data_IF_175780285181
#
_entry.id   IF_175780285181
#
_cell.length_a   1.000
_cell.length_b   1.000
_cell.length_c   1.000
_cell.angle_alpha   90.00
_cell.angle_beta   90.00
_cell.angle_gamma   90.00
#
_symmetry.space_group_name_H-M   'P 1'
#
loop_
_entity.id
_entity.type
_entity.pdbx_description
1 polymer ?
#
# COMPACT_ATOMS: atom_id res chain seq x y z
N UNK A 1 53.06 -35.13 -23.51
CA UNK A 1 52.12 -35.17 -22.58
C UNK A 1 51.23 -33.93 -22.00
N UNK A 2 50.22 -33.63 -23.30
CA UNK A 2 49.57 -32.30 -23.25
C UNK A 2 48.90 -32.21 -22.27
N UNK A 3 48.93 -31.57 -21.30
CA UNK A 3 47.76 -31.24 -20.29
C UNK A 3 46.53 -29.76 -20.71
N UNK A 4 45.34 -30.28 -21.44
CA UNK A 4 44.34 -29.56 -21.96
C UNK A 4 44.22 -28.72 -20.24
N UNK A 5 44.05 -27.44 -20.12
CA UNK A 5 43.79 -26.51 -19.10
C UNK A 5 42.50 -25.82 -19.52
N UNK A 6 41.52 -26.17 -19.72
CA UNK A 6 40.25 -25.57 -19.97
C UNK A 6 40.03 -24.95 -18.79
N UNK A 7 40.10 -22.96 -18.81
CA UNK A 7 39.69 -22.11 -18.54
C UNK A 7 38.30 -21.89 -18.83
N UNK A 8 37.41 -22.78 -17.90
CA UNK A 8 35.70 -22.48 -18.09
C UNK A 8 35.82 -20.58 -17.69
N UNK A 9 35.86 -19.83 -18.37
CA UNK A 9 35.42 -18.35 -18.05
C UNK A 9 33.75 -18.46 -18.13
N UNK A 10 32.99 -18.98 -16.69
CA UNK A 10 31.83 -18.46 -16.76
C UNK A 10 31.44 -17.25 -15.88
N UNK A 11 31.27 -16.52 -17.70
CA UNK A 11 30.62 -15.17 -17.40
C UNK A 11 29.13 -15.36 -16.29
N UNK A 12 29.68 -14.54 -14.95
CA UNK A 12 28.41 -14.40 -14.07
C UNK A 12 27.46 -13.30 -15.56
N UNK A 13 26.47 -13.76 -15.96
CA UNK A 13 25.17 -13.24 -15.80
C UNK A 13 24.48 -12.81 -14.59
N UNK A 14 25.10 -11.52 -14.40
CA UNK A 14 24.46 -10.67 -13.27
C UNK A 14 22.57 -10.17 -13.88
N UNK A 15 21.51 -11.32 -13.02
CA UNK A 15 20.73 -10.30 -13.31
C UNK A 15 20.74 -9.02 -12.85
N UNK A 16 20.71 -7.88 -14.45
CA UNK A 16 19.91 -7.03 -13.70
C UNK A 16 18.68 -7.14 -12.76
N UNK A 17 18.90 -6.57 -12.14
CA UNK A 17 17.54 -6.18 -11.13
C UNK A 17 17.38 -5.02 -11.86
N UNK A 18 15.43 -5.28 -12.21
CA UNK A 18 14.96 -4.80 -13.27
C UNK A 18 15.01 -3.70 -12.48
N UNK A 19 15.31 -2.52 -12.37
CA UNK A 19 14.89 -1.17 -11.48
C UNK A 19 13.23 -1.18 -11.95
N UNK A 20 12.74 -1.56 -10.63
CA UNK A 20 11.14 -1.37 -11.40
C UNK A 20 10.45 0.28 -10.56
N UNK A 21 10.82 1.06 -11.71
CA UNK A 21 10.66 2.16 -12.14
C UNK A 21 9.37 3.02 -11.45
N UNK A 22 9.24 3.65 -10.28
CA UNK A 22 8.22 4.22 -10.09
C UNK A 22 7.04 4.77 -10.84
N UNK A 23 5.77 4.99 -11.49
CA UNK A 23 5.03 4.90 -12.08
C UNK A 23 4.03 4.82 -11.60
N UNK A 24 3.08 6.18 -12.42
CA UNK A 24 2.03 6.74 -11.97
C UNK A 24 0.94 5.71 -12.49
N UNK A 25 -0.23 5.39 -11.66
CA UNK A 25 -1.01 4.45 -11.93
C UNK A 25 -2.55 5.00 -11.33
N UNK A 26 -3.41 4.34 -12.34
CA UNK A 26 -4.87 4.60 -12.08
C UNK A 26 -5.21 4.59 -9.92
N UNK A 27 -4.73 3.97 -9.47
CA UNK A 27 -4.98 3.14 -8.03
C UNK A 27 -4.19 4.15 -7.42
N UNK A 28 -3.29 4.73 -7.75
CA UNK A 28 -2.34 5.77 -6.83
C UNK A 28 -2.82 6.87 -7.06
N UNK A 29 -3.45 7.61 -8.49
CA UNK A 29 -4.37 8.66 -8.34
C UNK A 29 -5.48 8.28 -7.67
N UNK A 30 -6.37 7.74 -7.55
CA UNK A 30 -7.43 7.10 -6.62
C UNK A 30 -6.81 7.03 -5.23
N UNK A 31 -6.05 6.82 -4.84
CA UNK A 31 -5.25 7.02 -3.16
C UNK A 31 -5.08 8.74 -3.07
N UNK A 32 -4.17 8.89 -3.74
CA UNK A 32 -3.76 10.12 -3.67
C UNK A 32 -5.27 11.28 -2.97
N UNK A 33 -5.95 11.06 -4.49
CA UNK A 33 -7.71 11.82 -4.33
C UNK A 33 -8.52 11.21 -2.94
N UNK A 34 -8.57 10.31 -2.17
CA UNK A 34 -9.18 9.65 -1.03
C UNK A 34 -8.29 9.95 0.05
N UNK A 35 -6.98 10.25 0.12
CA UNK A 35 -6.26 10.73 1.04
C UNK A 35 -6.20 12.33 1.11
N UNK A 36 -6.46 13.08 0.31
CA UNK A 36 -5.89 14.61 0.12
C UNK A 36 -7.65 14.69 0.21
N UNK A 37 -8.78 14.08 0.22
CA UNK A 37 -10.19 14.79 0.42
C UNK A 37 -10.79 13.93 1.94
N UNK A 38 -10.39 13.31 2.48
CA UNK A 38 -10.53 12.48 3.98
C UNK A 38 -11.62 11.55 3.31
N UNK A 39 -11.64 10.89 2.42
CA UNK A 39 -12.31 9.83 1.75
C UNK A 39 -12.13 8.42 2.67
N UNK A 40 -12.58 7.98 3.51
CA UNK A 40 -11.99 6.46 4.83
C UNK A 40 -12.45 5.60 3.63
N UNK A 41 -13.93 5.68 2.60
CA UNK A 41 -14.78 4.77 2.61
C UNK A 41 -13.93 4.15 0.99
N UNK A 42 -13.65 5.34 0.42
CA UNK A 42 -12.95 5.26 -1.04
C UNK A 42 -11.68 4.20 -0.67
N UNK A 43 -10.69 5.27 0.12
CA UNK A 43 -9.49 4.14 0.83
C UNK A 43 -9.45 2.93 1.48
N UNK A 44 -10.23 2.82 1.75
CA UNK A 44 -10.79 1.01 2.21
C UNK A 44 -11.08 0.73 1.63
N UNK A 45 -11.76 1.07 0.28
CA UNK A 45 -11.83 -0.30 -0.63
C UNK A 45 -10.92 0.02 -1.98
N UNK A 46 -9.95 1.27 -2.11
CA UNK A 46 -8.43 0.76 -3.10
C UNK A 46 -7.62 -0.34 -2.08
N UNK A 47 -7.67 0.36 -1.08
CA UNK A 47 -6.41 -1.15 -0.05
C UNK A 47 -6.89 -2.55 -0.20
N UNK A 48 -8.55 -2.58 -0.01
CA UNK A 48 -8.85 -3.99 -0.50
C UNK A 48 -9.10 -4.97 -1.74
N UNK A 49 -8.63 -3.71 -2.44
CA UNK A 49 -8.37 -4.47 -4.19
C UNK A 49 -7.23 -4.50 -4.61
N UNK A 50 -5.99 -4.18 -3.53
CA UNK A 50 -4.74 -4.31 -3.78
C UNK A 50 -3.86 -4.28 -2.71
N UNK A 51 -3.26 -5.58 -2.44
CA UNK A 51 -2.33 -5.85 -1.52
C UNK A 51 -1.50 -4.75 -1.39
N UNK A 52 -1.17 -4.58 -2.29
CA UNK A 52 0.46 -3.95 -2.70
C UNK A 52 0.23 -2.70 -2.71
N UNK A 53 -0.93 -1.76 -2.89
CA UNK A 53 -1.65 -0.50 -3.03
C UNK A 53 -0.76 0.13 -1.61
N UNK A 54 -0.63 -0.42 -0.47
CA UNK A 54 -0.06 0.43 0.45
C UNK A 54 1.91 0.65 0.21
N UNK A 55 2.31 0.08 -0.17
CA UNK A 55 3.79 0.13 -0.50
C UNK A 55 3.80 0.70 -2.12
N UNK A 56 2.79 0.78 -2.90
CA UNK A 56 3.16 1.41 -4.28
C UNK A 56 3.26 2.63 -4.47
N UNK A 57 4.24 3.31 -5.31
CA UNK A 57 5.02 4.26 -5.61
C UNK A 57 4.43 5.09 -6.56
N UNK A 58 4.39 6.31 -7.21
CA UNK A 58 4.03 7.26 -8.28
C UNK A 58 5.75 7.97 -8.78
N UNK A 59 5.47 8.27 -10.23
CA UNK A 59 6.49 8.53 -10.88
C UNK A 59 7.74 9.23 -10.23
N UNK A 60 7.26 10.40 -9.48
CA UNK A 60 8.27 11.58 -8.14
C UNK A 60 8.39 10.62 -7.12
N UNK A 61 8.34 9.05 -6.82
CA UNK A 61 8.91 8.40 -5.81
C UNK A 61 8.09 8.36 -4.62
N UNK A 62 7.03 9.41 -4.44
CA UNK A 62 6.11 9.61 -3.40
C UNK A 62 4.58 8.20 -3.38
N UNK A 63 3.97 8.06 -2.66
CA UNK A 63 3.33 7.01 -1.98
C UNK A 63 1.76 7.25 -1.29
N UNK A 64 1.22 6.27 -0.33
CA UNK A 64 0.11 6.65 0.19
C UNK A 64 1.02 6.93 1.51
N UNK A 65 2.25 6.98 1.97
CA UNK A 65 2.80 7.54 3.42
C UNK A 65 3.10 8.95 3.35
N UNK A 66 3.79 9.67 2.09
CA UNK A 66 3.86 10.73 1.60
C UNK A 66 2.78 11.40 2.19
N UNK A 67 1.46 11.26 1.41
CA UNK A 67 0.35 12.14 1.32
C UNK A 67 -0.50 11.52 2.49
N UNK A 68 -0.38 10.64 3.27
CA UNK A 68 -0.96 10.98 4.69
C UNK A 68 -0.03 12.33 5.46
N UNK A 69 1.19 11.69 5.62
CA UNK A 69 1.72 13.28 5.76
C UNK A 69 1.49 14.48 5.44
N UNK A 70 1.45 14.63 4.27
CA UNK A 70 1.56 15.67 3.69
C UNK A 70 -0.21 16.65 3.94
N UNK A 71 -1.12 15.36 3.65
CA UNK A 71 -2.61 16.07 4.47
C UNK A 71 -2.86 16.09 5.53
N UNK A 72 -1.55 15.14 6.96
CA UNK A 72 -2.20 14.70 8.23
C UNK A 72 -3.56 14.12 8.52
N UNK A 73 -3.36 13.23 7.22
CA UNK A 73 -4.76 12.42 7.23
C UNK A 73 -4.61 10.93 8.30
N UNK A 74 -5.05 11.08 9.41
CA UNK A 74 -4.70 10.22 10.48
C UNK A 74 -5.31 8.79 10.12
N UNK A 75 -6.30 8.77 9.39
CA UNK A 75 -6.87 8.13 8.67
C UNK A 75 -5.80 6.84 8.19
N UNK A 76 -5.30 7.59 6.98
CA UNK A 76 -4.49 7.10 6.36
C UNK A 76 -3.35 6.34 6.60
N UNK A 77 -2.61 7.40 7.98
CA UNK A 77 -1.30 6.68 8.87
C UNK A 77 -2.18 5.59 9.51
N UNK A 78 -2.98 5.06 10.29
CA UNK A 78 -3.34 4.15 10.02
C UNK A 78 -3.84 3.05 9.52
N UNK A 79 -4.70 3.00 8.54
CA UNK A 79 -4.57 2.20 7.11
C UNK A 79 -3.50 1.83 6.99
N UNK A 80 -2.03 2.33 6.80
CA UNK A 80 -0.78 1.56 6.99
C UNK A 80 -0.48 0.91 7.38
N UNK A 81 -0.41 1.02 8.84
CA UNK A 81 -0.45 0.38 9.46
C UNK A 81 -0.76 -0.62 9.91
N UNK A 82 -2.13 -0.94 9.70
CA UNK A 82 -3.32 -2.01 9.45
C UNK A 82 -3.11 -2.92 8.02
N UNK A 83 -2.42 -2.11 7.12
CA UNK A 83 -2.07 -2.84 6.09
C UNK A 83 -0.40 -3.55 6.02
N UNK A 84 0.10 -3.27 7.37
CA UNK A 84 1.20 -3.86 7.29
C UNK A 84 2.68 -3.07 7.39
N UNK A 85 2.17 -1.60 6.16
CA UNK A 85 3.18 -0.77 5.80
C UNK A 85 3.67 0.19 7.52
N UNK A 86 4.76 0.91 6.71
CA UNK A 86 5.64 1.61 8.20
C UNK A 86 5.02 3.49 7.35
N UNK A 87 4.40 4.02 8.71
CA UNK A 87 4.63 5.43 7.72
C UNK A 87 5.61 5.97 8.66
N UNK A 88 6.87 5.47 9.29
CA UNK A 88 7.67 5.81 9.37
C UNK A 88 9.31 5.43 9.14
N UNK A 89 8.92 5.25 7.58
CA UNK A 89 10.31 4.50 7.32
C UNK A 89 10.75 5.75 7.31
N UNK A 90 12.42 5.52 6.49
CA UNK A 90 13.38 6.38 6.51
C UNK A 90 13.43 6.18 4.60
N UNK A 91 12.42 5.18 3.86
CA UNK A 91 12.74 5.43 2.81
C UNK A 91 12.66 6.74 1.90
N UNK A 92 13.01 7.21 1.08
CA UNK A 92 13.10 8.24 0.41
C UNK A 92 12.52 8.60 -1.06
N UNK A 93 11.83 9.49 -1.46
CA UNK A 93 11.39 9.78 -2.66
C UNK A 93 12.52 10.08 -3.84
N UNK A 94 11.68 10.93 -4.73
CA UNK A 94 12.73 10.90 -5.72
C UNK A 94 14.03 12.22 -5.26
N UNK A 95 13.46 12.96 -4.62
CA UNK A 95 14.20 14.54 -3.87
C UNK A 95 14.76 14.52 -2.31
N UNK A 96 15.03 13.04 -2.14
CA UNK A 96 15.95 12.84 -1.05
C UNK A 96 15.19 12.92 0.29
N UNK A 97 13.61 12.88 0.00
CA UNK A 97 12.60 13.18 1.19
C UNK A 97 12.19 11.96 2.15
N UNK A 98 12.25 11.01 3.12
CA UNK A 98 10.98 10.59 3.75
C UNK A 98 9.56 11.34 3.75
N UNK A 99 8.78 10.00 3.70
CA UNK A 99 7.80 10.54 4.06
C UNK A 99 7.00 11.33 5.11
N UNK A 100 7.65 11.07 6.22
CA UNK A 100 6.94 11.66 7.52
C UNK A 100 7.90 13.37 7.63
N UNK A 101 8.41 13.84 6.46
CA UNK A 101 9.06 14.89 6.47
C UNK A 101 8.61 15.87 5.70
N UNK A 102 7.09 15.02 5.05
CA UNK A 102 6.02 16.46 5.18
C UNK A 102 4.92 16.70 5.66
N UNK A 103 5.19 16.61 6.99
CA UNK A 103 5.07 16.99 8.33
C UNK A 103 6.05 17.72 9.30
N UNK A 104 7.15 17.45 9.27
CA UNK A 104 8.15 18.21 9.61
C UNK A 104 8.65 19.43 9.66
N UNK A 105 8.18 19.37 8.08
CA UNK A 105 8.73 20.50 7.03
C UNK A 105 7.61 21.73 7.26
N UNK A 106 6.19 21.15 7.63
CA UNK A 106 5.52 22.05 7.77
C UNK A 106 5.17 22.79 9.17
N UNK A 107 5.51 23.85 10.39
CA UNK A 107 5.07 24.24 11.16
C UNK A 107 4.41 24.25 12.05
N UNK A 108 2.93 23.82 11.03
CA UNK A 108 1.74 23.39 11.89
C UNK A 108 0.89 22.05 11.89
N UNK A 109 2.52 21.54 11.41
CA UNK A 109 2.22 19.58 11.69
C UNK A 109 3.38 19.48 13.27
N UNK A 110 1.98 19.03 13.77
CA UNK A 110 2.85 18.17 14.50
C UNK A 110 2.98 16.04 14.49
N UNK A 111 4.18 16.11 14.38
CA UNK A 111 4.65 14.27 13.71
C UNK A 111 3.88 14.02 15.13
N UNK A 112 4.46 13.99 16.28
CA UNK A 112 3.95 13.09 17.39
C UNK A 112 2.41 13.12 18.11
N UNK A 113 1.46 14.54 17.63
CA UNK A 113 0.54 14.34 18.19
C UNK A 113 -0.64 13.57 17.06
N UNK A 114 0.10 13.93 15.41
CA UNK A 114 -0.59 13.20 14.14
C UNK A 114 -0.27 11.50 14.60
N UNK A 115 0.80 10.91 14.85
CA UNK A 115 1.05 9.48 14.78
C UNK A 115 0.63 9.25 16.29
N UNK A 116 0.21 9.74 17.52
CA UNK A 116 -0.75 9.49 18.26
C UNK A 116 -2.54 9.16 18.04
N UNK A 117 -3.03 10.04 17.08
CA UNK A 117 -3.81 10.01 17.11
C UNK A 117 -4.74 8.60 15.67
N UNK A 118 -2.70 8.44 15.01
CA UNK A 118 -3.45 7.51 13.97
C UNK A 118 -3.42 6.17 14.90
N UNK A 119 -2.45 6.26 15.62
CA UNK A 119 -1.88 5.05 16.78
C UNK A 119 -3.25 4.58 17.12
N UNK A 120 -4.48 5.64 17.28
CA UNK A 120 -5.46 5.90 18.51
C UNK A 120 -6.94 5.19 17.16
N UNK A 121 -6.90 4.98 16.08
CA UNK A 121 -7.50 4.27 15.03
C UNK A 121 -6.79 3.40 14.58
N UNK A 122 -6.10 2.59 15.03
CA UNK A 122 -5.67 1.53 14.68
C UNK A 122 -6.47 0.23 14.60
N UNK A 123 -6.90 0.09 16.07
CA UNK A 123 -8.29 -0.63 16.08
C UNK A 123 -9.07 -0.74 15.55
N UNK A 124 -9.93 0.68 15.43
CA UNK A 124 -11.06 1.31 14.67
C UNK A 124 -11.31 0.79 13.08
N UNK A 125 -9.77 0.84 12.28
CA UNK A 125 -9.62 0.98 11.51
C UNK A 125 -9.25 -0.91 10.71
N UNK A 126 -8.88 -1.88 11.63
CA UNK A 126 -8.25 -2.84 11.98
C UNK A 126 -10.05 -3.76 11.69
N UNK A 127 -10.71 -3.41 12.76
CA UNK A 127 -12.23 -3.66 12.61
C UNK A 127 -13.19 -3.48 11.01
N UNK A 128 -12.84 -2.30 10.91
CA UNK A 128 -13.03 -1.74 9.31
C UNK A 128 -13.26 -3.18 8.54
N UNK A 129 -11.81 -3.20 8.86
CA UNK A 129 -10.81 -4.25 7.38
C UNK A 129 -11.86 -5.40 7.61
N UNK A 130 -11.69 -6.55 8.91
CA UNK A 130 -12.59 -7.57 9.18
C UNK A 130 -13.57 -7.47 8.74
N UNK A 131 -14.20 -6.67 9.07
CA UNK A 131 -15.93 -6.18 8.84
C UNK A 131 -16.38 -6.55 7.31
N UNK A 132 -15.70 -5.70 6.49
CA UNK A 132 -15.38 -5.73 4.81
C UNK A 132 -15.58 -6.92 4.19
N UNK A 133 -14.00 -7.95 4.67
CA UNK A 133 -13.92 -8.98 4.31
C UNK A 133 -15.08 -9.88 4.79
N UNK A 134 -15.32 -9.83 5.85
CA UNK A 134 -16.42 -10.73 6.28
C UNK A 134 -18.04 -10.52 5.94
N UNK A 135 -17.93 -9.51 5.26
CA UNK A 135 -19.37 -8.73 4.52
C UNK A 135 -18.93 -9.60 3.09
N UNK A 136 -17.63 -9.13 2.41
CA UNK A 136 -17.78 -10.08 0.84
C UNK A 136 -17.85 -11.46 1.34
N UNK A 137 -16.88 -12.05 2.05
CA UNK A 137 -17.34 -13.64 1.76
C UNK A 137 -18.79 -14.38 2.14
N UNK A 138 -19.73 -13.65 3.02
CA UNK A 138 -21.31 -13.98 2.78
C UNK A 138 -21.73 -13.63 1.46
N UNK A 139 -21.32 -12.59 0.46
CA UNK A 139 -22.03 -12.37 -0.44
C UNK A 139 -21.31 -13.37 -1.67
N UNK A 140 -20.06 -13.95 -1.69
CA UNK A 140 -19.51 -14.75 -2.20
C UNK A 140 -20.22 -16.32 -2.25
N UNK A 141 -20.71 -16.97 -0.99
CA UNK A 141 -21.58 -18.03 -0.31
C UNK A 141 -22.97 -17.93 -0.66
N UNK A 142 -23.55 -17.01 -0.66
CA UNK A 142 -25.29 -16.90 -1.09
C UNK A 142 -25.15 -16.75 -2.57
N UNK A 143 -24.42 -16.96 -3.60
CA UNK A 143 -24.51 -17.25 -4.89
C UNK A 143 -24.35 -18.83 -5.02
N UNK A 144 -23.66 -19.53 -4.67
CA UNK A 144 -23.54 -20.41 -4.84
C UNK A 144 -24.53 -22.12 -4.29
N UNK A 145 -25.58 -21.64 -3.43
CA UNK A 145 -26.98 -22.60 -3.61
C UNK A 145 -28.33 -22.10 -4.41
N UNK A 146 -27.94 -21.87 -5.50
CA UNK A 146 -29.25 -21.43 -6.36
C UNK A 146 -28.97 -22.12 -7.22
N UNK A 147 -28.29 -23.62 -7.65
CA UNK A 147 -28.33 -24.76 -9.30
C UNK A 147 -28.01 -25.64 -7.96
N UNK A 148 -29.36 -26.46 -7.63
CA UNK A 148 -29.67 -27.88 -7.41
C UNK A 148 -31.27 -28.03 -7.49
N UNK A 149 -32.25 -27.80 -8.37
CA UNK A 149 -33.65 -28.59 -8.35
C UNK A 149 -34.70 -28.41 -9.37
N UNK A 150 -34.71 -28.39 -10.04
CA UNK A 150 -36.02 -28.94 -10.75
C UNK A 150 -35.81 -29.45 -12.45
N UNK A 151 -34.82 -30.34 -12.63
CA UNK A 151 -34.96 -31.16 -13.45
C UNK A 151 -36.14 -32.69 -13.59
N UNK A 152 -37.13 -32.33 -13.36
CA UNK A 152 -38.87 -32.83 -13.08
C UNK A 152 -39.06 -32.89 -14.91
N UNK A 153 -38.94 -34.23 -15.50
CA UNK A 153 -39.41 -35.04 -15.90
C UNK A 153 -40.78 -34.38 -17.63
#
# INVERSE_FOLDING_TARGET
>A
MIRCLALALLSLCRPALADESWQDTPILTSLWQATSSGDNDAMDRLLDSSESAVSARSGDGRGLAWWAWEFQNVYALASIIVNGGDPLSDDEDEAGKAAFTMCTDNPECSKDSVMKQARGLVEDVQKRKEQRAADREKEDFDDEDEELGDDEF
#
